data_IF_127485539135
#
_entry.id   IF_127485539135
#
_cell.length_a   1.000
_cell.length_b   1.000
_cell.length_c   1.000
_cell.angle_alpha   90.00
_cell.angle_beta   90.00
_cell.angle_gamma   90.00
#
_symmetry.space_group_name_H-M   'P 1'
#
loop_
_entity.id
_entity.type
_entity.pdbx_description
1 polymer ?
#
# COMPACT_ATOMS: atom_id res chain seq x y z
N UNK A 1 -11.47 -20.60 5.40
CA UNK A 1 -11.71 -19.48 6.38
C UNK A 1 -10.71 -18.54 6.22
N UNK A 2 -9.43 -18.42 6.73
CA UNK A 2 -8.19 -17.48 6.84
C UNK A 2 -8.52 -16.61 5.45
N UNK A 3 -8.60 -17.02 4.52
CA UNK A 3 -8.46 -15.95 2.73
C UNK A 3 -9.97 -15.40 3.28
N UNK A 4 -10.56 -15.54 3.23
CA UNK A 4 -12.13 -14.56 3.43
C UNK A 4 -11.91 -13.62 4.26
N UNK A 5 -11.58 -13.77 5.61
CA UNK A 5 -10.72 -12.87 6.82
C UNK A 5 -9.89 -12.06 5.95
N UNK A 6 -8.62 -12.33 5.64
CA UNK A 6 -7.79 -11.72 5.09
C UNK A 6 -8.37 -10.80 3.77
N UNK A 7 -8.80 -11.10 3.08
CA UNK A 7 -9.64 -10.76 1.79
C UNK A 7 -10.79 -9.25 2.66
N UNK A 8 -11.64 -9.45 3.50
CA UNK A 8 -12.28 -8.50 4.66
C UNK A 8 -11.49 -7.43 5.08
N UNK A 9 -10.24 -7.14 5.16
CA UNK A 9 -9.26 -6.30 5.50
C UNK A 9 -8.31 -5.80 4.55
N UNK A 10 -8.06 -6.56 4.08
CA UNK A 10 -6.98 -6.01 2.90
C UNK A 10 -7.66 -5.76 1.67
N UNK A 11 -9.17 -5.58 1.25
CA UNK A 11 -10.09 -4.93 0.00
C UNK A 11 -10.07 -3.00 1.32
N UNK A 12 -10.73 -3.35 1.98
CA UNK A 12 -10.70 -1.96 2.38
C UNK A 12 -9.68 -0.81 2.48
N UNK A 13 -8.55 -2.00 2.68
CA UNK A 13 -6.79 -0.93 3.06
C UNK A 13 -6.32 -0.98 1.83
N UNK A 14 -6.68 -1.73 0.53
CA UNK A 14 -6.22 -1.73 -1.41
C UNK A 14 -7.19 -0.25 -1.38
N UNK A 15 -8.44 -0.23 -1.14
CA UNK A 15 -9.10 1.31 -1.49
C UNK A 15 -8.23 2.20 -0.98
N UNK A 16 -8.13 2.15 0.01
CA UNK A 16 -7.91 3.22 0.94
C UNK A 16 -6.19 3.49 0.77
N UNK A 17 -5.19 3.27 0.41
CA UNK A 17 -3.75 2.97 -0.34
C UNK A 17 -3.84 3.35 -1.65
N UNK A 18 -5.10 3.21 -2.39
CA UNK A 18 -5.32 3.48 -3.66
C UNK A 18 -5.28 5.20 -3.93
N UNK A 19 -6.22 5.61 -3.31
CA UNK A 19 -6.22 6.97 -2.81
C UNK A 19 -5.64 7.99 -2.23
N UNK A 20 -4.47 7.00 -0.88
CA UNK A 20 -3.57 7.87 -0.43
C UNK A 20 -2.33 7.98 -1.51
N UNK A 21 -2.20 7.31 -2.31
CA UNK A 21 -1.32 7.37 -3.25
C UNK A 21 -1.49 8.28 -4.38
N UNK A 22 -2.26 9.16 -4.32
CA UNK A 22 -2.90 10.08 -5.23
C UNK A 22 -3.50 9.40 -6.42
N UNK A 23 -3.49 8.30 -6.69
CA UNK A 23 -4.16 7.68 -7.33
C UNK A 23 -5.54 7.28 -7.28
N UNK A 24 -6.54 6.18 -7.81
CA UNK A 24 -7.65 5.56 -7.21
C UNK A 24 -7.69 4.48 -7.03
N UNK A 25 -9.28 4.61 -6.04
CA UNK A 25 -9.65 3.76 -5.43
C UNK A 25 -10.01 1.97 -6.56
N UNK A 26 -9.98 2.23 -7.76
CA UNK A 26 -10.06 1.25 -8.08
C UNK A 26 -8.52 0.91 -8.20
N UNK A 27 -7.43 1.50 -9.04
CA UNK A 27 -6.36 0.95 -8.98
C UNK A 27 -5.71 0.46 -8.07
N UNK A 28 -5.82 0.68 -6.88
CA UNK A 28 -5.90 -0.32 -5.58
C UNK A 28 -6.41 -1.22 -4.93
N UNK A 29 -7.34 -1.47 -5.18
CA UNK A 29 -8.25 -2.84 -5.38
C UNK A 29 -7.51 -4.16 -6.81
N UNK A 30 -7.85 -3.53 -7.46
CA UNK A 30 -6.84 -4.11 -8.66
C UNK A 30 -5.29 -4.78 -8.62
N UNK A 31 -4.65 -3.55 -7.87
CA UNK A 31 -3.18 -4.44 -7.50
C UNK A 31 -3.60 -5.23 -6.30
N UNK A 32 -4.58 -5.10 -5.31
CA UNK A 32 -4.70 -6.24 -4.15
C UNK A 32 -5.25 -7.76 -5.21
N UNK A 33 -6.16 -7.54 -6.07
CA UNK A 33 -6.79 -8.58 -6.32
C UNK A 33 -5.81 -9.21 -7.50
N UNK A 34 -4.81 -8.57 -8.00
CA UNK A 34 -3.41 -9.14 -9.49
C UNK A 34 -3.31 -9.61 -8.60
N UNK A 35 -2.34 -8.82 -7.36
CA UNK A 35 -0.75 -9.17 -6.74
C UNK A 35 -1.39 -10.31 -5.84
N UNK A 36 -2.45 -10.19 -5.25
CA UNK A 36 -3.05 -11.22 -4.30
C UNK A 36 -3.41 -12.69 -5.08
N UNK A 37 -3.54 -12.79 -6.48
CA UNK A 37 -3.45 -14.13 -7.10
C UNK A 37 -1.96 -14.35 -7.87
N UNK A 38 -1.21 -13.52 -8.15
CA UNK A 38 0.18 -13.79 -9.02
C UNK A 38 1.04 -14.07 -8.08
N UNK A 39 1.22 -13.12 -6.77
CA UNK A 39 2.52 -13.20 -6.25
C UNK A 39 2.26 -14.31 -5.59
N UNK A 40 0.99 -14.01 -5.03
CA UNK A 40 0.49 -15.54 -3.90
C UNK A 40 1.08 -16.79 -4.19
N UNK A 41 0.55 -16.78 -5.80
CA UNK A 41 0.54 -18.44 -6.58
C UNK A 41 2.08 -18.46 -6.49
N UNK A 42 3.13 -17.92 -6.00
CA UNK A 42 4.72 -17.89 -6.73
C UNK A 42 5.49 -17.10 -5.59
N UNK A 43 5.09 -16.95 -4.36
CA UNK A 43 5.51 -16.43 -3.31
C UNK A 43 6.54 -17.44 -2.72
N UNK A 44 7.60 -17.09 -2.17
CA UNK A 44 8.70 -17.48 -1.62
C UNK A 44 8.04 -17.24 0.39
N UNK A 45 6.93 -16.87 0.49
CA UNK A 45 6.70 -16.81 1.87
C UNK A 45 5.40 -16.87 2.24
N UNK A 46 4.85 -17.93 3.51
CA UNK A 46 4.09 -18.18 4.10
C UNK A 46 3.00 -17.57 4.85
N UNK A 47 2.90 -16.33 4.85
CA UNK A 47 2.47 -15.47 6.01
C UNK A 47 2.39 -14.23 5.53
N UNK A 48 2.76 -13.92 4.01
CA UNK A 48 2.50 -12.69 3.31
C UNK A 48 1.37 -12.38 2.60
N UNK A 49 0.74 -11.17 2.38
CA UNK A 49 -0.73 -11.24 1.72
C UNK A 49 0.65 -10.18 0.64
N UNK A 50 -0.29 -9.52 -0.74
CA UNK A 50 0.27 -8.67 -1.68
C UNK A 50 -0.59 -7.64 -2.07
N UNK A 51 -0.10 -6.39 -2.24
CA UNK A 51 -1.24 -5.47 -2.10
C UNK A 51 -0.50 -4.13 -2.14
N UNK A 52 -0.91 -3.17 -2.41
CA UNK A 52 -0.77 -1.62 -2.27
C UNK A 52 -0.42 -1.21 -1.27
N UNK A 53 0.60 -0.32 -0.96
CA UNK A 53 1.26 0.07 1.19
C UNK A 53 0.99 1.29 1.10
N UNK A 54 0.75 1.90 2.58
CA UNK A 54 1.61 3.42 2.55
C UNK A 54 2.58 3.19 2.43
N UNK A 55 3.50 3.15 2.70
CA UNK A 55 5.01 3.63 1.92
C UNK A 55 5.53 3.73 0.70
N UNK A 56 4.86 2.67 -0.17
CA UNK A 56 4.66 3.52 -1.83
C UNK A 56 3.89 4.45 -1.75
N UNK A 57 2.66 4.89 -1.01
CA UNK A 57 2.24 6.09 -1.07
C UNK A 57 3.03 7.54 -1.76
N UNK A 58 3.98 7.42 -0.54
CA UNK A 58 5.04 8.97 -0.49
C UNK A 58 5.23 8.73 -2.34
N UNK A 59 5.71 8.06 -2.99
CA UNK A 59 6.80 7.67 -3.68
C UNK A 59 5.74 7.82 -5.20
N UNK A 60 4.46 7.48 -5.04
CA UNK A 60 3.78 7.55 -5.99
C UNK A 60 3.08 8.65 -5.70
N UNK A 61 2.52 9.65 -4.82
CA UNK A 61 1.96 10.93 -4.88
C UNK A 61 3.18 11.71 -5.65
N UNK A 62 4.75 11.77 -5.52
CA UNK A 62 5.78 12.37 -6.35
C UNK A 62 4.96 12.09 -7.32
N UNK A 63 5.26 10.65 -8.11
CA UNK A 63 5.21 10.32 -9.48
C UNK A 63 4.33 10.73 -10.27
N UNK A 64 2.82 10.75 -9.21
CA UNK A 64 1.37 11.16 -10.33
C UNK A 64 1.23 12.20 -10.49
N UNK A 65 1.79 13.22 -10.00
CA UNK A 65 1.90 14.47 -9.90
C UNK A 65 3.15 15.44 -11.10
N UNK A 66 3.83 14.65 -11.41
CA UNK A 66 5.41 14.62 -12.39
C UNK A 66 4.56 14.23 -13.58
N UNK A 67 4.50 12.51 -13.74
CA UNK A 67 4.16 11.92 -14.81
C UNK A 67 2.52 11.16 -15.18
N UNK A 68 2.00 11.63 -14.13
CA UNK A 68 0.41 11.12 -14.59
C UNK A 68 0.73 9.37 -13.81
N UNK A 69 -0.05 9.07 -14.66
CA UNK A 69 -0.89 7.47 -14.00
C UNK A 69 -0.39 6.61 -15.23
N UNK A 70 0.05 6.92 -16.37
CA UNK A 70 0.73 5.94 -17.21
C UNK A 70 2.03 6.57 -16.77
N UNK A 71 3.00 6.89 -15.98
CA UNK A 71 4.30 7.23 -15.76
C UNK A 71 4.40 6.05 -14.52
N UNK A 72 3.29 6.57 -13.81
CA UNK A 72 3.36 4.91 -12.55
C UNK A 72 3.36 3.56 -13.10
N UNK A 73 2.50 3.29 -13.99
CA UNK A 73 2.18 2.00 -14.85
C UNK A 73 3.76 1.48 -15.73
N UNK A 74 4.19 2.65 -16.21
CA UNK A 74 6.03 2.18 -16.99
C UNK A 74 7.03 2.20 -15.63
N UNK A 75 7.06 2.74 -14.89
CA UNK A 75 7.47 2.65 -13.57
C UNK A 75 7.38 1.29 -12.78
N UNK A 76 6.29 1.00 -12.71
CA UNK A 76 5.80 -0.32 -12.09
C UNK A 76 6.28 -1.44 -12.96
N UNK A 77 6.07 -1.53 -13.93
CA UNK A 77 6.40 -2.33 -15.38
C UNK A 77 8.18 -2.50 -14.73
N UNK A 78 8.72 -1.75 -14.91
CA UNK A 78 10.24 -1.64 -14.99
C UNK A 78 11.02 -2.16 -13.34
N UNK A 79 9.96 -1.71 -13.00
CA UNK A 79 10.37 -1.94 -11.12
C UNK A 79 9.92 -3.56 -10.99
N UNK A 80 9.47 -4.17 -11.70
CA UNK A 80 8.63 -5.41 -11.95
C UNK A 80 9.90 -6.23 -12.38
N UNK A 81 10.40 -6.08 -13.77
CA UNK A 81 11.70 -6.34 -14.06
C UNK A 81 12.81 -6.04 -13.17
N UNK A 82 13.49 -5.31 -12.41
CA UNK A 82 14.24 -5.24 -11.92
C UNK A 82 14.28 -6.13 -10.65
N UNK A 83 13.43 -6.52 -9.56
CA UNK A 83 12.74 -6.76 -9.04
C UNK A 83 12.99 -8.67 -9.30
N UNK A 84 12.38 -9.06 -10.32
CA UNK A 84 12.30 -10.13 -10.73
C UNK A 84 13.81 -10.52 -11.40
N UNK A 85 14.56 -9.63 -11.97
CA UNK A 85 16.16 -9.67 -11.91
C UNK A 85 16.72 -9.77 -10.66
N UNK A 86 17.00 -9.39 -9.58
CA UNK A 86 16.99 -9.31 -8.16
C UNK A 86 17.05 -10.42 -7.94
N UNK A 87 15.85 -11.40 -8.01
CA UNK A 87 14.92 -12.56 -7.43
C UNK A 87 16.16 -13.72 -8.22
N UNK A 88 16.05 -13.36 -9.40
CA UNK A 88 16.98 -14.47 -10.73
C UNK A 88 18.39 -14.41 -10.11
N UNK A 89 19.02 -13.09 -9.79
CA UNK A 89 20.35 -12.92 -9.41
C UNK A 89 21.19 -13.33 -7.99
N UNK A 90 19.98 -13.60 -7.01
CA UNK A 90 19.40 -13.80 -5.83
C UNK A 90 20.17 -12.97 -4.89
N UNK A 91 19.99 -11.78 -5.02
CA UNK A 91 20.11 -10.35 -4.26
C UNK A 91 19.09 -10.37 -3.01
N UNK A 92 18.25 -11.25 -3.45
CA UNK A 92 17.47 -11.40 -1.46
C UNK A 92 18.15 -11.43 -1.01
N UNK A 93 19.47 -12.55 -0.81
CA UNK A 93 20.01 -12.74 0.16
C UNK A 93 20.90 -11.58 0.73
N UNK A 94 21.02 -10.31 0.09
CA UNK A 94 21.71 -9.72 0.27
C UNK A 94 21.45 -8.68 1.81
N UNK A 95 19.62 -9.00 2.22
CA UNK A 95 18.89 -8.34 3.31
C UNK A 95 19.59 -8.66 4.44
N UNK A 96 20.29 -10.00 4.68
CA UNK A 96 20.94 -10.33 5.67
C UNK A 96 22.26 -9.29 6.02
N UNK A 97 22.47 -8.99 5.31
CA UNK A 97 23.59 -8.02 5.37
C UNK A 97 23.12 -6.03 5.73
N UNK A 98 22.02 -5.86 6.17
CA UNK A 98 21.24 -5.17 6.20
C UNK A 98 21.33 -4.72 7.92
N UNK A 99 22.11 -4.15 8.58
CA UNK A 99 21.94 -4.09 10.18
C UNK A 99 20.91 -3.57 10.79
N UNK A 100 20.45 -4.08 11.81
CA UNK A 100 19.00 -3.70 12.45
C UNK A 100 18.99 -2.48 13.02
N UNK A 101 19.93 -1.29 13.36
CA UNK A 101 19.33 0.09 12.77
C UNK A 101 19.04 0.78 12.02
N UNK A 102 19.80 0.35 10.99
CA UNK A 102 19.23 0.23 9.30
C UNK A 102 17.46 0.35 9.29
N UNK A 103 17.37 -0.98 9.52
CA UNK A 103 15.76 -1.32 9.61
C UNK A 103 14.77 -0.90 10.23
N UNK A 104 15.63 -0.45 11.62
CA UNK A 104 14.44 -0.08 12.52
C UNK A 104 14.70 1.72 11.98
N UNK A 105 15.38 2.17 11.40
CA UNK A 105 15.19 3.62 11.41
C UNK A 105 14.37 3.75 9.91
N UNK A 106 14.27 2.76 9.01
CA UNK A 106 13.34 2.56 7.91
C UNK A 106 11.73 2.45 8.17
N UNK A 107 11.34 1.14 8.95
CA UNK A 107 10.53 1.05 9.87
C UNK A 107 9.87 2.38 10.36
N UNK A 108 10.71 3.14 11.15
CA UNK A 108 10.20 4.12 11.68
C UNK A 108 9.94 5.24 10.80
N UNK A 109 11.05 5.69 9.95
CA UNK A 109 10.69 6.72 8.49
C UNK A 109 9.94 6.30 8.32
N UNK A 110 9.14 5.30 7.48
CA UNK A 110 7.69 4.85 7.20
C UNK A 110 6.82 5.16 7.82
N UNK A 111 6.65 4.50 9.39
CA UNK A 111 5.83 4.54 9.97
C UNK A 111 5.32 6.31 10.09
N UNK A 112 6.15 6.84 10.10
CA UNK A 112 5.98 9.01 10.16
C UNK A 112 5.42 9.12 8.95
N UNK A 113 5.92 8.96 8.03
CA UNK A 113 5.24 8.88 6.31
C UNK A 113 3.92 8.91 6.34
N UNK A 114 3.48 7.52 7.02
CA UNK A 114 2.23 7.45 7.05
C UNK A 114 1.65 7.82 7.73
N UNK A 115 1.94 8.12 9.33
CA UNK A 115 1.28 9.02 10.13
C UNK A 115 0.81 10.03 9.70
N UNK A 116 1.88 11.37 9.08
CA UNK A 116 1.89 11.90 8.75
C UNK A 116 0.40 12.44 6.99
N UNK A 117 0.73 11.25 6.80
CA UNK A 117 -0.08 11.30 5.48
C UNK A 117 -1.50 10.95 5.99
N UNK A 118 -1.94 10.42 6.77
CA UNK A 118 -3.15 10.56 7.42
C UNK A 118 -4.03 11.79 8.23
N UNK A 119 -2.63 12.41 8.51
CA UNK A 119 -3.31 13.79 8.90
C UNK A 119 -4.72 14.64 8.31
N UNK A 120 -4.57 14.52 6.97
CA UNK A 120 -5.58 15.04 6.20
C UNK A 120 -6.57 14.27 5.96
N UNK A 121 -6.67 12.78 6.01
CA UNK A 121 -7.81 12.42 6.27
C UNK A 121 -8.60 12.39 7.61
N UNK A 122 -7.86 12.04 8.61
CA UNK A 122 -8.15 12.46 9.66
C UNK A 122 -8.88 13.90 10.13
N UNK A 123 -8.56 14.95 10.02
CA UNK A 123 -8.85 16.36 10.41
C UNK A 123 -9.74 16.42 9.08
N UNK A 124 -10.01 15.61 7.70
CA UNK A 124 -10.92 16.53 6.59
C UNK A 124 -10.37 17.44 5.84
N UNK A 125 -8.99 17.56 5.67
CA UNK A 125 -8.29 18.81 5.08
C UNK A 125 -8.07 18.72 3.71
N UNK A 126 -8.54 19.17 3.03
CA UNK A 126 -8.72 19.28 1.35
C UNK A 126 -7.17 19.16 0.72
N UNK A 127 -6.40 20.57 1.11
CA UNK A 127 -5.27 21.21 0.69
C UNK A 127 -3.63 21.13 1.65
N UNK A 128 -3.88 19.61 2.31
CA UNK A 128 -2.81 19.51 3.15
C UNK A 128 -1.89 18.56 2.07
N UNK A 129 -0.74 18.94 2.32
CA UNK A 129 0.70 18.21 0.95
C UNK A 129 1.54 17.45 2.16
N UNK A 130 1.09 17.20 3.45
CA UNK A 130 1.94 16.10 4.16
C UNK A 130 2.89 17.13 4.69
N UNK A 131 3.58 18.12 4.26
CA UNK A 131 5.09 19.17 4.73
C UNK A 131 5.00 19.74 5.83
N UNK A 132 6.18 19.46 6.23
CA UNK A 132 6.16 19.99 7.90
C UNK A 132 5.70 21.42 7.70
N UNK A 133 6.01 22.25 6.93
CA UNK A 133 5.46 23.48 6.52
C UNK A 133 4.22 23.66 6.63
N UNK A 134 3.22 22.87 5.84
CA UNK A 134 1.88 22.63 6.03
C UNK A 134 1.37 22.57 7.52
N UNK A 135 2.27 21.47 8.19
CA UNK A 135 2.04 21.63 9.51
C UNK A 135 1.96 22.56 10.16
N UNK A 136 2.76 23.51 10.27
CA UNK A 136 3.26 25.21 10.92
C UNK A 136 1.58 25.83 10.82
N UNK A 137 1.62 25.38 9.02
CA UNK A 137 0.66 26.52 8.85
C UNK A 137 -0.96 26.02 9.48
N UNK A 138 -1.32 24.67 9.41
CA UNK A 138 -2.05 24.00 9.80
C UNK A 138 -2.23 24.68 11.38
N UNK A 139 -1.49 24.38 12.19
CA UNK A 139 -1.39 25.07 13.72
C UNK A 139 -1.76 26.16 13.89
N UNK A 140 -1.88 27.35 12.76
CA UNK A 140 -2.16 28.68 12.87
C UNK A 140 -3.24 28.59 12.35
N UNK A 141 -4.19 28.44 11.68
CA UNK A 141 -5.49 28.92 10.82
C UNK A 141 -6.41 27.73 10.32
N UNK A 142 -6.77 26.67 11.36
CA UNK A 142 -7.48 25.44 10.94
C UNK A 142 -9.03 25.38 10.57
N UNK A 143 -9.55 25.17 9.01
CA UNK A 143 -10.60 24.49 9.13
C UNK A 143 -10.39 22.79 9.56
N UNK A 144 -10.98 22.37 10.62
CA UNK A 144 -10.90 21.20 10.69
C UNK A 144 -12.50 20.80 10.67
N UNK A 145 -12.29 19.76 9.99
CA UNK A 145 -14.26 18.87 9.45
C UNK A 145 -14.16 17.85 11.09
N UNK A 146 -15.56 18.85 11.74
CA UNK A 146 -15.62 18.01 12.75
C UNK A 146 -16.38 16.69 12.37
N UNK A 147 -17.35 16.29 11.61
CA UNK A 147 -17.73 14.92 11.34
C UNK A 147 -16.70 13.91 10.87
N UNK A 148 -15.79 14.26 10.07
CA UNK A 148 -14.36 13.53 9.90
C UNK A 148 -13.47 13.18 10.84
N UNK A 149 -12.98 14.42 12.18
CA UNK A 149 -12.40 14.25 13.21
C UNK A 149 -12.70 13.47 14.37
N UNK A 150 -14.54 12.92 14.45
CA UNK A 150 -14.91 12.29 15.02
C UNK A 150 -15.03 11.11 15.17
N UNK A 151 -15.55 10.74 13.83
CA UNK A 151 -15.44 9.64 13.02
C UNK A 151 -14.16 8.59 13.20
N UNK A 152 -12.86 9.45 12.63
CA UNK A 152 -11.21 9.38 13.36
C UNK A 152 -11.27 8.89 14.57
N UNK A 153 -11.59 9.47 15.63
CA UNK A 153 -11.10 9.39 16.82
C UNK A 153 -11.80 8.07 17.44
N UNK A 154 -13.63 7.97 16.74
CA UNK A 154 -14.60 6.99 17.12
C UNK A 154 -13.67 5.65 16.67
N UNK A 155 -12.75 5.47 15.13
CA UNK A 155 -12.60 4.28 14.60
C UNK A 155 -11.41 4.03 15.66
N UNK A 156 -10.23 5.19 16.15
CA UNK A 156 -8.93 5.15 16.99
C UNK A 156 -9.30 4.07 18.63
N UNK A 157 -10.83 4.63 18.99
CA UNK A 157 -10.82 4.48 20.13
C UNK A 157 -11.61 2.98 19.79
N UNK A 158 -12.36 2.40 18.72
CA UNK A 158 -12.94 1.52 18.77
C UNK A 158 -11.82 0.62 18.85
N UNK A 159 -10.58 0.52 17.96
CA UNK A 159 -9.50 -0.25 17.98
C UNK A 159 -8.50 -0.36 19.36
N UNK A 160 -8.53 0.61 19.55
CA UNK A 160 -8.08 0.47 20.97
C UNK A 160 -8.82 -0.31 22.07
N UNK A 161 -10.02 -0.16 22.60
CA UNK A 161 -10.46 -0.56 23.40
C UNK A 161 -11.79 -1.72 22.86
N UNK A 162 -10.79 -2.38 21.43
CA UNK A 162 -11.20 -3.97 21.44
C UNK A 162 -10.69 -4.63 21.86
N UNK A 163 -11.64 -5.46 22.71
CA UNK A 163 -11.53 -6.97 23.46
C UNK A 163 -10.67 -8.21 22.89
N UNK A 164 -9.12 -8.30 22.90
CA UNK A 164 -8.52 -9.41 22.60
C UNK A 164 -9.37 -10.91 22.37
N UNK A 165 -9.69 -10.85 23.35
CA UNK A 165 -10.66 -11.93 23.26
C UNK A 165 -11.82 -12.66 22.43
N UNK A 166 -11.89 -11.18 21.61
CA UNK A 166 -12.94 -11.12 20.30
C UNK A 166 -11.79 -10.94 18.63
N UNK A 167 -10.73 -10.59 18.90
CA UNK A 167 -9.62 -10.38 17.97
C UNK A 167 -9.46 -12.09 17.43
N UNK A 168 -9.57 -13.07 18.24
CA UNK A 168 -9.47 -14.53 17.27
C UNK A 168 -10.80 -14.89 16.41
N UNK A 169 -11.75 -14.27 16.38
CA UNK A 169 -13.06 -14.14 15.58
C UNK A 169 -13.96 -13.44 15.23
N UNK A 170 -12.96 -12.26 15.30
CA UNK A 170 -13.40 -11.08 14.21
C UNK A 170 -12.39 -9.68 14.01
N UNK A 171 -11.91 -9.66 13.08
CA UNK A 171 -10.59 -8.41 13.05
C UNK A 171 -11.09 -7.07 14.04
N UNK A 172 -10.04 -6.22 14.25
CA UNK A 172 -10.96 -5.17 15.03
C UNK A 172 -10.97 -3.96 14.02
N UNK A 173 -9.96 -3.83 12.72
CA UNK A 173 -9.83 -3.12 11.75
C UNK A 173 -11.48 -3.52 10.94
N UNK A 174 -11.71 -4.69 10.78
CA UNK A 174 -12.80 -4.82 10.01
C UNK A 174 -14.50 -4.05 10.64
N UNK A 175 -14.52 -4.60 11.96
CA UNK A 175 -15.04 -3.67 12.75
C UNK A 175 -15.67 -2.52 12.99
N UNK A 176 -14.06 -1.88 12.72
CA UNK A 176 -14.27 -0.45 13.02
C UNK A 176 -14.59 0.09 11.92
N UNK A 177 -14.49 -0.11 10.83
CA UNK A 177 -14.84 -0.04 9.17
C UNK A 177 -16.60 0.02 9.50
N UNK A 178 -16.48 -1.52 9.98
CA UNK A 178 -17.96 -1.35 9.70
C UNK A 178 -19.44 -0.66 10.46
N UNK A 179 -18.65 -0.10 11.99
CA UNK A 179 -19.47 0.08 12.46
C UNK A 179 -18.98 2.53 11.99
N UNK A 180 -17.92 2.72 11.78
CA UNK A 180 -17.66 3.98 11.12
C UNK A 180 -18.94 4.30 10.08
N UNK A 181 -18.46 3.06 9.17
CA UNK A 181 -19.57 3.17 8.18
C UNK A 181 -21.21 3.11 8.25
N UNK A 182 -21.81 2.70 9.27
CA UNK A 182 -22.84 2.35 9.73
C UNK A 182 -23.47 4.06 10.56
N UNK A 183 -22.14 4.43 11.06
CA UNK A 183 -22.64 5.79 12.08
C UNK A 183 -22.54 7.01 10.85
N UNK A 184 -21.82 6.89 9.88
CA UNK A 184 -21.68 7.88 8.34
C UNK A 184 -23.47 7.73 8.07
N UNK A 185 -23.93 6.87 7.92
CA UNK A 185 -25.17 6.68 7.08
C UNK A 185 -25.79 6.77 7.90
N UNK A 186 -26.34 6.29 9.01
CA UNK A 186 -27.75 6.90 9.90
C UNK A 186 -27.25 8.35 10.37
N UNK A 187 -26.03 8.66 10.73
CA UNK A 187 -25.93 10.15 10.99
C UNK A 187 -26.19 11.25 9.77
N UNK A 188 -26.07 10.71 8.71
CA UNK A 188 -25.85 11.44 7.92
C UNK A 188 -25.25 12.76 7.40
N UNK A 189 -23.30 11.95 7.89
CA UNK A 189 -22.47 12.78 8.36
C UNK A 189 -22.00 13.23 6.89
N UNK A 190 -21.57 14.22 5.91
CA UNK A 190 -21.25 14.65 5.38
C UNK A 190 -19.39 14.86 5.62
N UNK A 191 -19.07 13.48 5.19
CA UNK A 191 -17.82 13.18 5.06
C UNK A 191 -16.66 13.21 3.89
N UNK A 192 -15.86 13.27 4.09
CA UNK A 192 -14.72 12.79 2.45
C UNK A 192 -14.83 11.33 2.32
N UNK A 193 -15.50 10.41 1.17
CA UNK A 193 -15.57 9.01 1.19
C UNK A 193 -14.91 8.56 0.22
N UNK A 194 -14.34 7.64 -0.57
CA UNK A 194 -13.15 6.48 -1.35
C UNK A 194 -13.25 6.53 -2.36
N UNK A 195 -14.84 6.99 -2.86
CA UNK A 195 -15.14 7.37 -4.48
C UNK A 195 -16.02 5.91 -4.81
N UNK A 196 -16.10 6.41 -5.75
CA UNK A 196 -17.20 5.10 -6.54
C UNK A 196 -15.85 3.37 -6.73
N UNK A 197 -16.47 2.52 -5.69
CA UNK A 197 -15.81 1.37 -6.27
C UNK A 197 -15.75 0.62 -7.76
N UNK A 198 -15.30 0.28 -8.19
CA UNK A 198 -15.02 -0.01 -9.67
C UNK A 198 -15.90 -1.52 -10.24
N UNK A 199 -16.73 -1.16 -11.02
CA UNK A 199 -18.08 -2.51 -11.31
C UNK A 199 -16.80 -3.31 -12.44
N UNK A 200 -15.78 -2.83 -13.12
CA UNK A 200 -15.24 -3.40 -14.08
C UNK A 200 -13.67 -3.61 -13.30
N UNK A 201 -12.98 -5.11 -13.60
CA UNK A 201 -12.12 -5.17 -13.51
C UNK A 201 -10.77 -4.52 -14.25
N UNK A 202 -10.98 -4.43 -15.45
CA UNK A 202 -9.99 -3.49 -16.24
C UNK A 202 -10.23 -2.01 -16.26
N UNK A 203 -10.11 -1.07 -15.85
CA UNK A 203 -10.52 0.45 -15.83
C UNK A 203 -10.15 0.69 -17.31
N UNK A 204 -10.37 2.07 -17.71
CA UNK A 204 -9.78 2.32 -18.89
C UNK A 204 -8.72 2.84 -19.39
N UNK A 205 -7.63 3.26 -17.93
CA UNK A 205 -6.60 3.69 -18.12
C UNK A 205 -5.68 2.24 -17.12
N UNK A 206 -5.04 1.62 -18.19
CA UNK A 206 -3.77 0.65 -17.60
C UNK A 206 -2.91 0.60 -19.05
N UNK A 207 -1.31 -0.30 -18.50
CA UNK A 207 0.04 -0.23 -19.59
C UNK A 207 -0.46 -0.56 -20.90
N UNK A 208 -0.44 -0.10 -21.92
CA UNK A 208 -0.38 -0.80 -23.08
C UNK A 208 1.27 -0.83 -23.66
N UNK A 209 1.50 -1.81 -23.93
CA UNK A 209 2.78 -1.97 -24.65
C UNK A 209 3.23 -0.87 -25.80
N UNK A 210 1.94 -0.28 -26.49
CA UNK A 210 2.41 0.72 -27.28
C UNK A 210 2.68 1.78 -26.88
N UNK A 211 2.50 2.44 -25.87
CA UNK A 211 2.83 3.40 -24.90
C UNK A 211 4.13 3.45 -24.30
N UNK A 212 4.61 2.46 -24.39
CA UNK A 212 6.04 2.21 -23.78
C UNK A 212 7.08 2.67 -24.64
N UNK A 213 7.63 3.87 -24.70
CA UNK A 213 9.00 4.20 -25.37
C UNK A 213 9.96 4.61 -24.82
N UNK A 214 11.02 4.28 -25.35
CA UNK A 214 12.91 4.27 -24.91
C UNK A 214 13.21 5.66 -24.10
N UNK A 215 12.45 6.99 -24.36
CA UNK A 215 12.52 8.07 -23.66
C UNK A 215 11.85 8.35 -22.31
N UNK A 216 10.45 7.51 -22.38
CA UNK A 216 9.62 7.40 -20.80
C UNK A 216 10.56 6.41 -20.32
N UNK A 217 11.03 5.41 -20.33
CA UNK A 217 11.75 4.65 -19.42
C UNK A 217 13.10 4.92 -19.29
N UNK A 218 13.80 5.94 -20.00
CA UNK A 218 15.22 6.56 -19.68
C UNK A 218 14.89 7.81 -18.34
N UNK A 219 13.59 8.28 -18.61
CA UNK A 219 13.13 9.24 -17.64
C UNK A 219 12.92 8.47 -16.40
N UNK A 220 11.95 7.61 -16.23
CA UNK A 220 11.56 6.85 -15.22
C UNK A 220 12.47 5.63 -14.62
N UNK A 221 13.28 5.56 -14.76
CA UNK A 221 14.32 4.92 -14.46
C UNK A 221 14.70 5.03 -13.13
N UNK A 222 15.48 6.24 -12.32
CA UNK A 222 15.27 6.43 -11.31
C UNK A 222 14.04 6.52 -10.41
N UNK A 223 13.05 6.47 -10.49
CA UNK A 223 11.68 5.88 -9.92
C UNK A 223 11.10 4.70 -9.97
N UNK A 224 11.97 3.80 -11.15
CA UNK A 224 11.50 2.50 -11.19
C UNK A 224 12.22 1.73 -9.97
N UNK A 225 13.96 2.32 -10.04
CA UNK A 225 14.55 1.62 -9.36
C UNK A 225 14.39 2.18 -7.68
N UNK A 226 14.36 3.83 -7.12
CA UNK A 226 13.45 3.62 -6.17
C UNK A 226 12.10 2.52 -5.48
N UNK A 227 11.35 2.39 -6.23
CA UNK A 227 10.01 0.81 -6.40
C UNK A 227 10.77 -0.11 -5.76
N UNK A 228 11.60 0.12 -6.45
CA UNK A 228 12.43 -1.78 -7.04
C UNK A 228 12.98 -2.07 -5.73
N UNK A 229 14.19 -1.17 -4.85
CA UNK A 229 14.75 -0.87 -3.67
C UNK A 229 13.54 -1.00 -2.51
N UNK A 230 12.66 -0.24 -2.42
CA UNK A 230 11.74 0.21 -1.58
C UNK A 230 10.66 -1.21 -1.46
N UNK A 231 10.15 -1.84 -2.60
CA UNK A 231 9.88 -2.89 -2.83
C UNK A 231 10.70 -3.92 -1.94
N UNK A 232 11.80 -4.32 -2.56
CA UNK A 232 12.75 -5.28 -2.15
C UNK A 232 13.01 -4.79 -0.63
N UNK A 233 12.99 -4.19 0.25
CA UNK A 233 13.37 -3.95 1.44
C UNK A 233 12.38 -4.40 2.45
N UNK A 234 10.80 -3.84 1.94
CA UNK A 234 9.71 -3.89 2.62
C UNK A 234 9.38 -5.21 2.58
N UNK A 235 9.31 -6.17 1.30
CA UNK A 235 8.53 -7.18 1.50
C UNK A 235 9.80 -7.81 2.14
N UNK A 236 11.05 -8.40 1.99
CA UNK A 236 11.89 -9.36 2.43
C UNK A 236 11.90 -8.61 4.10
N UNK A 237 11.99 -7.54 4.51
CA UNK A 237 11.99 -7.39 6.18
C UNK A 237 10.27 -8.07 6.68
N UNK A 238 9.28 -7.95 5.83
CA UNK A 238 7.58 -8.29 6.22
C UNK A 238 7.67 -9.54 6.29
N UNK A 239 8.81 -10.25 5.21
CA UNK A 239 8.82 -12.07 5.03
C UNK A 239 9.72 -13.01 5.99
N UNK A 240 11.02 -11.70 6.47
CA UNK A 240 12.06 -12.09 7.43
C UNK A 240 11.29 -11.67 9.09
N UNK A 241 10.92 -10.96 8.94
CA UNK A 241 9.42 -10.68 10.42
C UNK A 241 8.12 -11.76 11.07
N UNK A 242 7.63 -11.99 9.46
CA UNK A 242 7.12 -13.24 10.12
C UNK A 242 7.11 -14.55 10.14
N UNK A 243 8.44 -14.81 9.23
CA UNK A 243 9.07 -16.03 9.26
C UNK A 243 9.80 -16.62 10.64
N UNK A 244 10.30 -15.49 11.38
CA UNK A 244 11.14 -15.22 12.72
C UNK A 244 9.59 -15.76 13.76
N UNK A 245 8.18 -14.75 13.40
CA UNK A 245 7.47 -15.49 14.67
C UNK A 245 6.72 -16.15 14.31
N UNK A 246 6.91 -16.82 13.13
CA UNK A 246 6.18 -18.23 12.98
C UNK A 246 6.72 -19.58 12.99
N UNK A 247 8.18 -19.72 12.63
CA UNK A 247 9.52 -20.24 12.90
C UNK A 247 9.44 -20.88 11.30
N UNK A 248 9.06 -20.04 10.51
CA UNK A 248 8.77 -20.79 8.68
C UNK A 248 9.83 -19.92 8.11
N UNK A 249 10.97 -19.86 7.93
CA UNK A 249 11.78 -19.06 6.89
C UNK A 249 11.13 -19.37 5.29
N UNK A 250 11.10 -17.60 5.15
CA UNK A 250 11.01 -17.14 3.84
C UNK A 250 12.13 -18.18 2.57
N UNK A 251 11.92 -18.08 1.45
CA UNK A 251 13.00 -17.69 0.62
C UNK A 251 12.79 -16.58 -0.12
N UNK A 252 14.09 -15.99 0.33
CA UNK A 252 14.03 -14.88 -0.34
C UNK A 252 14.57 -14.35 -1.81
N UNK A 253 14.65 -14.97 -2.16
CA UNK A 253 15.10 -14.91 -3.56
C UNK A 253 13.62 -15.39 -4.37
N UNK A 254 13.38 -16.38 -4.12
CA UNK A 254 11.65 -16.68 -4.77
C UNK A 254 10.54 -15.69 -4.36
N UNK A 255 10.81 -15.36 -2.99
CA UNK A 255 9.71 -13.86 -2.87
C UNK A 255 9.66 -12.69 -4.10
N UNK A 256 11.30 -12.37 -4.11
CA UNK A 256 11.70 -11.14 -5.50
C UNK A 256 11.21 -11.84 -6.47
N UNK A 257 11.10 -12.91 -7.02
CA UNK A 257 10.61 -13.79 -8.25
C UNK A 257 9.22 -13.36 -8.38
N UNK A 258 8.55 -13.75 -7.37
CA UNK A 258 7.47 -13.62 -6.98
C UNK A 258 6.79 -12.03 -7.56
N UNK A 259 7.48 -11.13 -6.51
CA UNK A 259 7.14 -9.87 -6.39
C UNK A 259 7.34 -8.84 -7.70
N UNK A 260 8.25 -9.62 -8.81
CA UNK A 260 8.59 -8.78 -10.25
C UNK A 260 7.77 -9.20 -10.77
N UNK A 261 7.25 -10.52 -10.77
CA UNK A 261 6.23 -10.87 -11.96
C UNK A 261 5.00 -10.47 -12.06
N UNK A 262 4.22 -10.10 -10.50
CA UNK A 262 3.25 -9.35 -9.96
C UNK A 262 3.50 -8.18 -10.57
N UNK A 263 3.98 -7.30 -10.10
CA UNK A 263 4.94 -6.01 -10.66
C UNK A 263 4.78 -5.76 -12.22
N UNK A 264 5.12 -6.70 -12.47
CA UNK A 264 5.10 -6.83 -14.18
C UNK A 264 3.96 -6.99 -15.01
N UNK A 265 2.47 -7.94 -14.14
CA UNK A 265 1.55 -8.12 -15.16
C UNK A 265 0.50 -6.72 -14.16
N UNK A 266 0.37 -6.01 -12.97
CA UNK A 266 0.13 -5.90 -12.04
C UNK A 266 -0.68 -3.70 -13.46
N UNK A 267 0.47 -3.58 -13.35
CA UNK A 267 0.53 -1.90 -14.89
C UNK A 267 -0.85 -2.37 -15.74
N UNK A 268 -0.72 -4.08 -17.05
CA UNK A 268 -1.67 -4.20 -17.64
C UNK A 268 -3.46 -4.27 -17.34
N UNK A 269 -3.22 -4.47 -15.83
CA UNK A 269 -5.06 -4.48 -15.25
C UNK A 269 -5.18 -2.57 -14.99
N UNK A 270 -4.64 -1.82 -14.68
CA UNK A 270 -4.56 -0.48 -14.45
C UNK A 270 -3.96 -0.57 -12.73
N UNK A 271 -3.16 -1.51 -12.38
CA UNK A 271 -3.07 -1.57 -10.84
C UNK A 271 -1.84 -0.61 -10.52
N UNK A 272 -1.91 0.09 -8.98
CA UNK A 272 -0.23 0.26 -8.74
C UNK A 272 0.84 -0.70 -8.40
N UNK A 273 2.04 -0.24 -8.10
CA UNK A 273 3.29 -1.64 -7.37
C UNK A 273 2.18 -1.81 -6.67
N UNK A 274 2.85 -2.82 -6.18
CA UNK A 274 2.26 -3.89 -5.30
C UNK A 274 3.74 -4.53 -4.38
N UNK A 275 3.57 -4.09 -2.80
CA UNK A 275 4.25 -5.25 -2.29
C UNK A 275 3.81 -6.18 -1.02
N UNK A 276 4.67 -7.27 -0.74
CA UNK A 276 4.41 -7.98 0.43
C UNK A 276 3.99 -7.28 1.81
N UNK A 277 2.81 -7.53 2.49
CA UNK A 277 2.51 -7.17 3.90
C UNK A 277 2.28 -8.57 4.66
N UNK A 278 2.63 -8.26 6.24
CA UNK A 278 2.63 -9.23 6.90
C UNK A 278 0.70 -9.09 7.18
N UNK A 279 0.46 -10.34 6.81
CA UNK A 279 -0.70 -10.67 7.78
C UNK A 279 -1.22 -12.04 8.68
N UNK A 280 -1.11 -11.13 10.01
CA UNK A 280 -0.97 -12.81 10.96
C UNK A 280 -2.01 -12.94 11.36
#
# INVERSE_FOLDING_TARGET
MAGITVAAVALPLALAFGVSSGTTAAAGLITAIVAGLIISSFSGAFYQISGPTGAMAAILISLIGKYGMNGIFIATFMAGIFLLLAGIFRLGNLISLIPSPVITGFTSGIAIIIASGQIKNFFGIEHFTGSFFDLMKFIGGLHIDYPSTIIGLLTILLMIFYPKSWGKKFPASLLAILLSTLAVLALKLNVPVVGKIPTTLIPQAHLRLTEINLQDMKTLLIPAISITVLGMTESLLCGASAGRATNHPMDNNQELVAQGIGNIFIPFFGGIPALSLIHI
#
